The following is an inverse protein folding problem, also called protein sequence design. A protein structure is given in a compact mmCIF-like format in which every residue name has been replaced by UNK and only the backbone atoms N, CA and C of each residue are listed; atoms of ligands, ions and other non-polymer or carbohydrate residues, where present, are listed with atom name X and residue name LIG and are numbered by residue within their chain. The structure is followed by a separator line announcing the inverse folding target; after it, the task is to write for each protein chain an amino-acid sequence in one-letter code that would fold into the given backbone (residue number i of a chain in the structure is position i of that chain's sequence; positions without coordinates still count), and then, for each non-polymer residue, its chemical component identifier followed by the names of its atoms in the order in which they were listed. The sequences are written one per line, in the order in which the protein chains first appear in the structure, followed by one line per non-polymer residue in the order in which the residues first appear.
data_IF_582307502758
#
_entry.id   IF_582307502758
#
_cell.length_a   1.000
_cell.length_b   1.000
_cell.length_c   1.000
_cell.angle_alpha   90.00
_cell.angle_beta   90.00
_cell.angle_gamma   90.00
#
_symmetry.space_group_name_H-M   'P 1'
#
loop_
_entity.id
_entity.type
_entity.pdbx_description
1 polymer ?
#
# COMPACT_ATOMS: atom_id res chain seq x y z
N UNK A 1 -38.30 39.05 60.51
CA UNK A 1 -37.16 39.68 60.02
C UNK A 1 -37.07 38.23 59.40
N UNK A 2 -36.88 38.24 57.77
CA UNK A 2 -36.57 37.01 57.44
C UNK A 2 -34.99 36.69 57.05
N UNK A 3 -34.58 35.29 57.00
CA UNK A 3 -33.48 34.82 56.72
C UNK A 3 -33.65 34.11 55.14
N UNK A 4 -33.16 34.77 54.24
CA UNK A 4 -32.72 33.75 53.17
C UNK A 4 -31.45 33.39 52.85
N UNK A 5 -31.39 32.01 52.64
CA UNK A 5 -30.35 31.12 52.32
C UNK A 5 -29.83 30.80 50.72
N UNK A 6 -28.79 31.48 50.32
CA UNK A 6 -28.68 31.00 48.74
C UNK A 6 -27.42 30.15 48.80
N UNK A 7 -28.18 28.74 48.04
CA UNK A 7 -27.30 27.94 47.44
C UNK A 7 -26.38 28.63 46.52
N UNK A 8 -24.95 28.97 46.57
CA UNK A 8 -24.14 28.83 45.14
C UNK A 8 -23.90 27.51 44.00
N UNK A 9 -24.92 27.09 43.14
CA UNK A 9 -24.29 25.94 43.18
C UNK A 9 -23.13 25.96 41.41
N UNK A 10 -22.25 25.56 41.89
CA UNK A 10 -20.65 26.04 41.10
C UNK A 10 -21.05 24.96 39.54
N UNK A 11 -21.16 25.31 38.36
CA UNK A 11 -21.06 24.85 37.23
C UNK A 11 -19.76 25.19 36.75
N UNK A 12 -19.29 23.64 37.14
CA UNK A 12 -18.23 23.44 36.20
C UNK A 12 -18.11 23.09 34.47
N UNK A 13 -17.97 23.94 33.83
CA UNK A 13 -17.85 24.43 32.39
C UNK A 13 -17.17 23.08 32.08
N UNK A 14 -17.06 21.98 31.96
CA UNK A 14 -16.14 21.11 30.97
C UNK A 14 -15.93 21.67 29.69
N UNK A 15 -15.30 22.17 29.17
CA UNK A 15 -14.65 22.63 27.58
C UNK A 15 -14.14 21.10 27.13
N UNK A 16 -14.90 20.45 26.79
CA UNK A 16 -14.20 19.26 25.86
C UNK A 16 -13.62 19.62 24.73
N UNK A 17 -12.72 20.15 24.12
CA UNK A 17 -12.89 20.58 23.20
C UNK A 17 -12.63 19.03 21.87
N UNK A 18 -13.93 18.73 21.60
CA UNK A 18 -13.98 17.86 20.67
C UNK A 18 -13.08 18.21 19.33
N UNK A 19 -11.79 17.99 18.97
CA UNK A 19 -11.08 17.97 17.97
C UNK A 19 -12.09 17.40 16.96
N UNK A 20 -13.21 18.09 16.76
CA UNK A 20 -13.62 17.77 15.45
C UNK A 20 -12.55 17.80 14.07
N UNK A 21 -11.78 16.70 13.78
CA UNK A 21 -11.18 16.79 12.42
C UNK A 21 -11.94 17.33 10.77
N UNK A 22 -11.63 18.52 10.96
CA UNK A 22 -12.03 19.05 9.13
C UNK A 22 -11.05 18.29 8.24
N UNK A 23 -12.40 17.30 7.74
CA UNK A 23 -11.81 16.53 6.35
C UNK A 23 -12.19 17.62 5.19
N UNK A 24 -11.13 17.67 4.25
CA UNK A 24 -11.45 17.92 3.01
C UNK A 24 -12.95 17.14 1.82
N UNK A 25 -13.71 17.48 1.59
CA UNK A 25 -14.52 16.63 0.70
C UNK A 25 -13.30 16.00 -0.50
N UNK A 26 -12.08 16.76 -0.96
CA UNK A 26 -11.68 16.19 -1.61
C UNK A 26 -10.88 14.69 -1.12
N UNK A 27 -10.05 14.96 -0.27
CA UNK A 27 -9.77 13.81 1.20
C UNK A 27 -10.12 12.85 0.83
N UNK A 28 -11.86 13.05 1.53
CA UNK A 28 -12.87 11.89 1.52
C UNK A 28 -13.45 11.17 0.45
N UNK A 29 -13.40 11.93 -0.49
CA UNK A 29 -13.64 11.48 -2.17
C UNK A 29 -11.94 10.33 -2.45
N UNK A 30 -11.10 10.67 -1.96
CA UNK A 30 -9.54 10.59 -2.67
C UNK A 30 -9.77 8.86 -1.91
N UNK A 31 -9.84 9.10 -0.59
CA UNK A 31 -9.99 7.74 -0.27
C UNK A 31 -10.78 7.02 -0.19
N UNK A 32 -12.30 7.70 -0.74
CA UNK A 32 -13.13 6.38 -0.96
C UNK A 32 -12.60 6.15 -2.74
N UNK A 33 -11.71 6.36 -3.24
CA UNK A 33 -11.60 5.87 -4.33
C UNK A 33 -10.03 4.50 -4.27
N UNK A 34 -9.70 4.34 -2.74
CA UNK A 34 -9.42 3.14 -2.62
C UNK A 34 -10.12 2.20 -2.22
N UNK A 35 -10.65 1.45 -3.60
CA UNK A 35 -11.28 0.24 -3.31
C UNK A 35 -10.80 -0.82 -4.32
N UNK A 36 -11.01 -2.03 -4.69
CA UNK A 36 -11.21 -3.33 -5.12
C UNK A 36 -11.47 -2.62 -6.84
N UNK A 37 -12.36 -2.66 -6.39
CA UNK A 37 -13.31 -1.99 -8.00
C UNK A 37 -12.49 -0.97 -8.83
N UNK A 38 -11.19 -0.49 -8.52
CA UNK A 38 -10.25 0.47 -8.56
C UNK A 38 -9.06 -0.06 -8.42
N UNK A 39 -9.17 -1.17 -8.62
CA UNK A 39 -7.92 -1.57 -7.78
C UNK A 39 -6.64 -0.95 -6.92
N UNK A 40 -7.13 -0.31 -5.88
CA UNK A 40 -6.99 0.38 -4.70
C UNK A 40 -6.08 1.57 -5.85
N UNK A 41 -6.40 2.12 -6.64
CA UNK A 41 -6.03 3.17 -6.96
C UNK A 41 -5.27 3.46 -8.54
N UNK A 42 -5.04 1.95 -8.96
CA UNK A 42 -4.26 1.77 -9.94
C UNK A 42 -4.82 0.33 -10.94
N UNK A 43 -5.88 0.96 -11.60
CA UNK A 43 -6.66 0.61 -12.40
C UNK A 43 -6.00 -0.28 -13.96
N UNK A 44 -5.31 0.20 -13.90
CA UNK A 44 -3.44 -0.21 -15.47
C UNK A 44 -3.04 -0.54 -14.75
N UNK A 45 -2.45 -1.79 -15.07
CA UNK A 45 -1.46 -2.82 -14.44
C UNK A 45 -0.17 -2.27 -15.13
N UNK A 46 1.06 -2.59 -14.84
CA UNK A 46 2.14 -1.39 -14.64
C UNK A 46 2.32 -2.27 -16.02
N UNK A 47 2.27 -2.95 -16.80
CA UNK A 47 3.20 -3.32 -17.95
C UNK A 47 1.75 -2.92 -19.09
N UNK A 48 0.87 -2.11 -19.09
CA UNK A 48 0.30 -1.48 -20.02
C UNK A 48 -0.13 -0.15 -20.18
N UNK A 49 0.58 0.87 -21.14
CA UNK A 49 0.52 2.03 -21.04
C UNK A 49 -0.67 3.31 -20.79
N UNK A 50 0.07 3.92 -20.07
CA UNK A 50 -0.97 4.77 -19.23
C UNK A 50 -1.04 4.45 -17.60
N UNK A 51 -0.05 3.46 -17.40
CA UNK A 51 -0.48 3.05 -15.89
C UNK A 51 0.29 4.38 -14.99
N UNK A 52 -0.16 3.80 -13.83
CA UNK A 52 0.75 4.84 -12.38
C UNK A 52 0.17 4.08 -11.44
N UNK A 53 1.24 3.82 -10.35
CA UNK A 53 0.90 3.67 -9.07
C UNK A 53 -0.18 4.25 -8.36
N UNK A 54 -0.65 3.18 -7.62
CA UNK A 54 -2.07 3.72 -6.92
C UNK A 54 -1.07 5.04 -5.58
N UNK A 55 -0.10 4.10 -5.29
CA UNK A 55 -0.28 4.87 -4.26
C UNK A 55 1.90 4.73 -3.58
N UNK A 56 2.01 5.36 -2.62
CA UNK A 56 3.20 5.22 -1.97
C UNK A 56 3.31 5.07 -0.26
N UNK A 57 4.29 3.83 0.11
CA UNK A 57 4.19 3.60 1.20
C UNK A 57 5.98 3.38 1.72
N UNK A 58 6.41 4.38 2.04
CA UNK A 58 7.65 3.70 2.61
C UNK A 58 8.10 5.17 3.72
N UNK A 59 9.39 5.32 4.56
CA UNK A 59 9.90 6.60 5.22
C UNK A 59 10.40 7.59 4.58
N UNK A 60 10.29 7.58 2.88
CA UNK A 60 10.62 8.79 2.59
C UNK A 60 9.76 9.56 1.81
N UNK A 61 10.27 10.36 0.87
CA UNK A 61 8.96 11.65 -0.14
C UNK A 61 8.20 10.67 -1.21
N UNK A 62 7.17 10.55 -0.98
CA UNK A 62 6.56 10.21 -2.20
C UNK A 62 6.84 10.76 -3.28
N UNK A 63 7.17 10.04 -4.59
CA UNK A 63 7.39 10.18 -6.06
C UNK A 63 6.36 11.68 -6.56
N UNK A 64 6.91 12.38 -7.00
CA UNK A 64 5.89 13.50 -7.78
C UNK A 64 4.51 12.85 -8.44
N UNK A 65 3.30 13.17 -7.85
CA UNK A 65 1.95 12.50 -8.22
C UNK A 65 1.47 12.01 -7.86
N UNK A 66 2.00 11.03 -6.91
CA UNK A 66 1.68 9.69 -6.24
C UNK A 66 1.03 10.08 -4.87
N UNK A 67 0.15 9.82 -3.77
CA UNK A 67 -0.56 10.04 -3.01
C UNK A 67 0.60 9.13 -1.57
N UNK A 68 1.01 10.07 -1.04
CA UNK A 68 1.77 9.00 0.09
C UNK A 68 0.77 8.32 1.11
N UNK A 69 0.21 7.38 1.66
CA UNK A 69 0.06 6.38 2.56
C UNK A 69 0.79 6.71 4.33
N UNK A 70 0.70 8.33 4.24
CA UNK A 70 1.11 8.15 5.49
C UNK A 70 -0.11 8.26 6.37
N UNK A 71 0.58 8.98 7.87
CA UNK A 71 -0.13 8.53 9.29
C UNK A 71 -1.60 9.28 9.20
N UNK A 72 -1.86 10.74 7.69
CA UNK A 72 -3.29 11.40 8.06
C UNK A 72 -4.15 10.71 7.29
N UNK A 73 -3.43 10.23 5.68
CA UNK A 73 -4.18 9.91 4.97
C UNK A 73 -4.80 8.22 5.56
N UNK A 74 -4.00 7.83 6.03
CA UNK A 74 -4.19 6.27 6.59
C UNK A 74 -5.58 5.92 8.08
N UNK A 75 -5.38 7.15 8.97
CA UNK A 75 -6.56 7.63 9.42
C UNK A 75 -7.90 7.89 9.03
N UNK A 76 -7.44 8.48 7.66
CA UNK A 76 -8.93 8.96 7.01
C UNK A 76 -9.44 7.18 6.34
N UNK A 77 -8.76 6.26 5.65
CA UNK A 77 -8.94 4.88 5.31
C UNK A 77 -9.55 4.21 6.22
N UNK A 78 -9.19 4.64 7.70
CA UNK A 78 -10.16 3.97 8.66
C UNK A 78 -11.66 3.72 8.66
N UNK A 79 -11.91 5.23 8.39
CA UNK A 79 -13.32 5.14 8.41
C UNK A 79 -13.80 4.36 7.58
N UNK A 80 -13.93 3.99 6.56
CA UNK A 80 -13.94 2.83 5.80
C UNK A 80 -13.97 1.57 6.21
N UNK A 81 -15.02 0.74 6.64
CA UNK A 81 -14.76 -0.06 6.95
C UNK A 81 -14.99 -1.07 6.35
N UNK A 82 -15.19 -0.95 4.61
CA UNK A 82 -14.92 -1.93 3.88
C UNK A 82 -13.64 -1.59 2.62
N UNK A 83 -12.87 -0.54 2.95
CA UNK A 83 -12.06 -0.06 1.78
C UNK A 83 -11.27 -0.44 2.88
N UNK A 84 -9.91 -0.19 1.88
CA UNK A 84 -8.24 -0.44 2.07
C UNK A 84 -8.21 0.26 3.51
N UNK A 85 -7.51 -0.81 4.01
CA UNK A 85 -6.80 -0.73 5.45
C UNK A 85 -5.40 0.03 5.11
N UNK A 86 -4.93 0.77 5.65
CA UNK A 86 -3.53 1.26 5.19
C UNK A 86 -2.41 0.29 5.74
N UNK A 87 -1.11 0.16 5.38
CA UNK A 87 -0.32 -1.62 5.71
C UNK A 87 -0.02 -0.82 6.87
N UNK A 88 0.14 -1.88 8.06
CA UNK A 88 0.81 -1.42 9.56
C UNK A 88 1.89 -2.47 9.86
N UNK A 89 2.78 -2.17 10.14
CA UNK A 89 3.55 -2.76 10.40
C UNK A 89 3.12 -3.63 11.86
N UNK A 90 3.52 -4.85 12.03
CA UNK A 90 2.82 -6.07 12.97
C UNK A 90 3.26 -5.70 14.25
N UNK A 91 2.36 -5.98 15.47
CA UNK A 91 2.52 -5.29 16.75
C UNK A 91 4.42 -6.33 16.71
N UNK A 92 4.60 -5.99 17.51
CA UNK A 92 5.88 -6.26 18.36
C UNK A 92 5.65 -7.77 19.10
N UNK A 93 6.40 -9.03 18.45
CA UNK A 93 5.83 -9.66 19.60
C UNK A 93 5.92 -9.89 20.97
N UNK A 94 5.38 -10.47 21.73
CA UNK A 94 5.62 -10.93 23.10
C UNK A 94 7.21 -11.06 23.36
N UNK A 95 7.24 -10.75 24.87
CA UNK A 95 8.60 -11.12 25.34
C UNK A 95 8.59 -11.89 25.64
N UNK A 96 9.71 -13.35 25.14
CA UNK A 96 9.38 -14.68 25.15
C UNK A 96 8.87 -15.47 24.15
N UNK A 97 8.56 -14.88 23.25
CA UNK A 97 7.99 -16.31 22.08
C UNK A 97 8.70 -16.06 20.95
N UNK A 98 9.23 -17.31 20.74
CA UNK A 98 10.00 -17.32 19.20
C UNK A 98 9.46 -16.73 18.09
N UNK A 99 10.28 -16.04 16.77
CA UNK A 99 9.73 -15.74 15.99
C UNK A 99 8.33 -16.62 15.27
N UNK A 100 7.61 -15.98 14.92
CA UNK A 100 6.91 -16.63 14.01
C UNK A 100 7.51 -16.86 12.05
N UNK A 101 7.14 -18.22 11.47
CA UNK A 101 8.01 -18.34 10.20
C UNK A 101 7.31 -16.84 9.81
N UNK A 102 7.99 -16.63 8.19
CA UNK A 102 7.65 -15.81 7.76
C UNK A 102 6.33 -15.97 6.61
N UNK A 103 5.43 -15.39 6.55
CA UNK A 103 4.15 -15.39 6.13
C UNK A 103 4.26 -15.70 4.33
N UNK A 104 5.56 -15.06 3.93
CA UNK A 104 4.91 -15.29 2.33
C UNK A 104 6.90 -16.17 2.52
N UNK A 105 6.80 -16.73 1.14
CA UNK A 105 8.15 -17.67 0.42
C UNK A 105 8.60 -17.15 -0.83
N UNK A 106 9.34 -17.05 -1.16
CA UNK A 106 9.85 -16.27 -2.23
C UNK A 106 9.87 -17.57 -3.29
N UNK A 107 9.19 -17.60 -4.55
CA UNK A 107 9.36 -18.75 -5.32
C UNK A 107 10.07 -19.31 -6.12
N UNK A 108 10.01 -20.50 -6.17
CA UNK A 108 11.35 -21.32 -6.63
C UNK A 108 11.60 -20.27 -8.36
N UNK A 109 12.92 -20.53 -8.91
CA UNK A 109 13.15 -19.45 -10.13
C UNK A 109 12.26 -18.27 -10.50
N UNK A 110 11.80 -17.61 -9.05
CA UNK A 110 11.27 -16.10 -9.52
C UNK A 110 12.25 -15.50 -8.73
N UNK A 111 13.61 -15.52 -8.81
CA UNK A 111 14.63 -14.42 -8.22
C UNK A 111 15.26 -13.21 -9.40
N UNK A 112 16.00 -12.39 -9.10
CA UNK A 112 16.51 -11.89 -10.06
C UNK A 112 16.03 -11.46 -11.35
N UNK A 113 14.91 -11.59 -11.51
CA UNK A 113 14.48 -11.93 -12.78
C UNK A 113 14.84 -10.42 -13.81
N UNK A 114 14.79 -9.94 -14.68
CA UNK A 114 15.30 -9.06 -15.60
C UNK A 114 13.32 -8.69 -16.61
N UNK A 115 12.61 -9.50 -16.11
CA UNK A 115 10.68 -9.19 -16.24
C UNK A 115 10.04 -9.27 -14.84
N UNK A 116 9.38 -8.44 -14.84
CA UNK A 116 8.28 -8.48 -13.89
C UNK A 116 7.13 -9.27 -13.90
N UNK A 117 6.40 -9.56 -13.16
CA UNK A 117 4.74 -10.93 -13.10
C UNK A 117 3.63 -9.90 -14.07
N UNK A 118 3.48 -10.65 -14.86
CA UNK A 118 1.69 -10.04 -15.59
C UNK A 118 1.16 -11.00 -15.61
N UNK A 119 0.32 -10.98 -15.50
CA UNK A 119 -1.06 -12.39 -14.97
C UNK A 119 -2.59 -11.43 -15.04
N UNK A 120 -3.41 -12.00 -15.31
CA UNK A 120 -4.98 -11.66 -15.06
C UNK A 120 -5.68 -11.68 -13.71
N UNK A 121 -4.76 -12.26 -12.63
CA UNK A 121 -4.85 -12.03 -11.15
C UNK A 121 -4.60 -10.48 -10.98
N UNK A 122 -4.02 -10.06 -11.41
CA UNK A 122 -3.44 -8.63 -11.00
C UNK A 122 -4.70 -7.93 -9.94
N UNK A 123 -4.08 -7.74 -8.92
CA UNK A 123 -5.40 -6.58 -8.04
C UNK A 123 -4.63 -5.15 -7.74
N UNK A 124 -3.28 -4.89 -7.90
CA UNK A 124 -2.81 -3.65 -7.72
C UNK A 124 -1.40 -3.06 -7.64
N UNK A 125 -0.95 -2.03 -8.17
CA UNK A 125 0.43 -1.68 -7.65
C UNK A 125 0.60 -0.37 -6.61
N UNK A 126 1.82 -0.89 -6.08
CA UNK A 126 2.08 0.80 -5.56
C UNK A 126 3.53 0.93 -5.52
N UNK A 127 4.54 1.49 -4.73
CA UNK A 127 5.65 1.87 -4.62
C UNK A 127 6.00 2.03 -3.10
N UNK A 128 7.23 1.10 -2.85
CA UNK A 128 7.90 1.09 -1.58
C UNK A 128 8.98 1.41 -1.50
N UNK A 129 10.12 1.41 -0.11
CA UNK A 129 11.61 1.26 -0.26
C UNK A 129 11.77 0.15 0.08
N UNK A 130 11.31 -1.14 0.75
CA UNK A 130 11.70 -2.09 0.72
C UNK A 130 10.86 -3.55 0.34
N UNK A 131 10.98 -4.54 0.32
CA UNK A 131 10.52 -5.96 0.44
C UNK A 131 9.25 -5.64 1.71
N UNK A 132 9.95 -5.69 2.16
CA UNK A 132 8.92 -5.81 3.97
C UNK A 132 7.69 -4.20 4.10
N UNK A 133 8.28 -3.53 3.08
CA UNK A 133 6.88 -2.75 2.85
C UNK A 133 6.11 -3.17 1.76
N UNK A 134 6.64 -3.94 1.01
CA UNK A 134 5.81 -4.75 -0.08
C UNK A 134 4.61 -6.11 0.82
N UNK A 135 5.63 -6.95 1.80
CA UNK A 135 4.50 -7.89 2.57
C UNK A 135 3.51 -7.10 3.02
N UNK A 136 3.68 -6.30 3.91
CA UNK A 136 2.50 -5.23 4.37
C UNK A 136 1.92 -4.36 3.88
N UNK A 137 1.88 -4.74 2.28
CA UNK A 137 1.31 -3.65 1.08
C UNK A 137 0.08 -5.12 0.84
N UNK A 138 0.76 -6.06 0.89
CA UNK A 138 0.35 -7.42 0.32
C UNK A 138 -0.70 -8.23 1.39
N UNK A 139 -0.90 -7.49 2.75
CA UNK A 139 -1.47 -8.30 4.08
C UNK A 139 -2.63 -7.48 4.00
N UNK A 140 -2.44 -6.00 3.09
CA UNK A 140 -3.52 -4.64 3.55
C UNK A 140 -4.62 -5.10 2.56
N UNK A 141 -3.82 -5.55 1.44
CA UNK A 141 -5.24 -5.82 0.28
C UNK A 141 -6.01 -7.28 0.13
N UNK A 142 -7.33 -7.32 -0.09
CA UNK A 142 -8.22 -8.15 0.53
C UNK A 142 -7.70 -9.62 -0.91
N UNK A 143 -7.53 -10.45 -0.67
CA UNK A 143 -6.93 -11.90 -1.58
C UNK A 143 -5.75 -11.12 -2.47
N UNK A 144 -4.65 -10.83 -1.64
CA UNK A 144 -3.31 -10.91 -2.06
C UNK A 144 -2.89 -12.55 -1.45
N UNK A 145 -2.21 -12.99 -2.34
CA UNK A 145 -1.70 -14.73 -2.32
C UNK A 145 0.02 -14.37 -2.73
N UNK A 146 0.46 -13.22 -4.10
CA UNK A 146 1.60 -13.22 -4.35
C UNK A 146 1.47 -11.29 -4.86
N UNK A 147 2.89 -11.41 -4.30
CA UNK A 147 3.34 -10.20 -4.62
C UNK A 147 4.72 -10.51 -5.87
N UNK A 148 5.36 -8.91 -6.33
CA UNK A 148 6.50 -9.23 -7.20
C UNK A 148 6.96 -7.69 -6.60
N UNK A 149 8.35 -7.71 -6.21
CA UNK A 149 9.15 -6.55 -6.30
C UNK A 149 10.17 -6.65 -7.41
N UNK A 150 10.54 -5.44 -8.11
CA UNK A 150 11.33 -5.22 -8.78
C UNK A 150 11.84 -3.79 -8.86
N UNK A 151 12.77 -3.17 -9.81
CA UNK A 151 12.92 -1.79 -10.18
C UNK A 151 13.10 -1.79 -11.66
N UNK A 152 11.91 -0.94 -11.67
CA UNK A 152 11.68 -0.31 -13.39
C UNK A 152 12.69 0.70 -13.21
N UNK A 153 13.65 0.58 -13.94
CA UNK A 153 14.44 1.71 -14.29
C UNK A 153 13.78 2.87 -15.55
N UNK A 154 14.44 3.75 -15.21
CA UNK A 154 13.90 4.90 -16.35
C UNK A 154 12.17 5.01 -16.07
N UNK A 155 11.60 3.91 -15.96
CA UNK A 155 9.89 4.28 -15.23
C UNK A 155 9.46 5.05 -14.43
N UNK A 156 8.53 5.14 -13.96
CA UNK A 156 7.34 5.79 -12.87
C UNK A 156 8.41 7.20 -12.50
N UNK A 157 8.34 7.87 -13.84
CA UNK A 157 8.87 9.41 -13.89
C UNK A 157 9.85 9.48 -13.15
N UNK A 158 10.77 8.19 -13.45
CA UNK A 158 12.40 8.14 -12.85
C UNK A 158 12.36 8.21 -11.40
N UNK A 159 11.32 7.40 -10.50
CA UNK A 159 11.43 7.02 -9.37
C UNK A 159 12.51 5.68 -9.15
N UNK A 160 13.37 5.66 -7.92
CA UNK A 160 14.46 4.47 -8.02
C UNK A 160 13.79 3.65 -6.81
N UNK A 161 12.17 3.92 -6.92
CA UNK A 161 11.57 2.75 -5.44
C UNK A 161 11.07 1.61 -5.90
N UNK A 162 11.00 0.71 -5.45
CA UNK A 162 11.02 -0.38 -5.89
C UNK A 162 9.05 -0.73 -6.26
N UNK A 163 8.61 -1.41 -6.99
CA UNK A 163 7.72 -1.96 -7.47
C UNK A 163 6.81 -2.74 -6.87
N UNK A 164 5.76 -2.69 -6.20
CA UNK A 164 5.30 -3.44 -5.41
C UNK A 164 3.89 -3.90 -6.22
N UNK A 165 4.34 -5.23 -7.39
CA UNK A 165 3.02 -5.77 -7.64
C UNK A 165 2.42 -6.99 -6.99
N UNK A 166 0.79 -6.83 -6.86
CA UNK A 166 -0.22 -7.29 -5.92
C UNK A 166 -0.71 -8.28 -6.62
N UNK A 167 -0.83 -9.60 -6.49
CA UNK A 167 -1.79 -10.45 -7.75
C UNK A 167 -2.57 -11.38 -6.50
N UNK A 168 -3.81 -11.75 -7.07
CA UNK A 168 -4.65 -13.17 -6.25
C UNK A 168 -4.06 -14.51 -6.35
N UNK A 169 -3.55 -14.92 -6.89
CA UNK A 169 -2.70 -16.44 -7.29
C UNK A 169 -1.82 -16.46 -7.05
N UNK A 170 -0.79 -17.64 -6.75
CA UNK A 170 0.34 -17.87 -7.16
C UNK A 170 1.22 -17.95 -7.72
N UNK A 171 2.11 -16.93 -8.55
CA UNK A 171 2.75 -16.97 -9.82
C UNK A 171 3.55 -17.81 -9.72
N UNK A 172 4.13 -18.26 -10.58
CA UNK A 172 5.57 -18.75 -11.26
C UNK A 172 6.73 -18.00 -12.05
N UNK A 173 7.93 -18.23 -12.24
CA UNK A 173 8.56 -17.40 -13.19
C UNK A 173 8.30 -17.60 -14.60
N UNK A 174 7.25 -18.22 -14.92
CA UNK A 174 6.74 -18.29 -16.13
C UNK A 174 6.16 -17.47 -16.53
N UNK A 175 5.17 -16.38 -15.36
CA UNK A 175 4.62 -15.21 -15.39
C UNK A 175 5.82 -13.88 -15.83
N UNK A 176 6.73 -14.12 -15.50
CA UNK A 176 7.79 -12.89 -15.66
C UNK A 176 7.89 -12.27 -17.34
N UNK A 177 6.94 -11.81 -17.68
CA UNK A 177 6.91 -11.60 -19.18
C UNK A 177 6.98 -9.83 -19.13
N UNK A 178 7.06 -9.36 -18.03
CA UNK A 178 7.02 -7.67 -18.06
C UNK A 178 8.94 -7.08 -18.38
N UNK A 179 9.05 -7.29 -19.29
CA UNK A 179 10.78 -6.70 -19.37
C UNK A 179 10.97 -5.28 -19.46
N UNK A 180 9.68 -4.62 -19.23
CA UNK A 180 9.49 -2.52 -20.02
C UNK A 180 9.83 -2.34 -21.49
N UNK A 181 10.38 -1.87 -22.07
CA UNK A 181 10.80 -1.33 -23.20
C UNK A 181 9.68 -0.06 -23.79
N UNK A 182 9.25 0.59 -23.02
CA UNK A 182 8.28 1.57 -23.04
C UNK A 182 9.07 2.89 -22.91
N UNK A 183 8.92 3.37 -24.18
CA UNK A 183 9.59 5.13 -24.49
C UNK A 183 9.12 6.25 -23.35
N UNK A 184 9.82 6.26 -22.29
CA UNK A 184 9.34 7.42 -21.45
C UNK A 184 9.30 8.95 -22.36
N UNK A 185 8.89 9.76 -21.37
CA UNK A 185 8.83 11.10 -21.80
C UNK A 185 10.11 12.11 -22.32
N UNK A 186 10.85 12.03 -21.65
CA UNK A 186 12.19 12.27 -21.75
C UNK A 186 12.68 10.99 -23.01
N UNK A 187 12.50 10.38 -23.69
CA UNK A 187 12.85 9.99 -24.60
C UNK A 187 13.73 8.48 -24.36
N UNK A 188 14.16 8.36 -23.09
CA UNK A 188 14.73 7.11 -22.50
C UNK A 188 13.48 5.89 -22.20
N UNK A 189 14.67 4.97 -22.19
CA UNK A 189 13.87 3.42 -22.35
C UNK A 189 13.90 2.63 -21.19
N UNK A 190 12.43 2.43 -20.37
CA UNK A 190 12.43 1.59 -19.33
C UNK A 190 12.61 0.10 -19.51
N UNK A 191 13.36 -0.49 -18.19
CA UNK A 191 13.60 -1.77 -17.86
C UNK A 191 13.62 -2.24 -16.76
N UNK A 192 13.21 -3.69 -16.96
CA UNK A 192 13.30 -4.11 -15.12
C UNK A 192 14.28 -4.80 -14.85
N UNK A 193 14.42 -4.77 -13.89
CA UNK A 193 15.77 -5.31 -12.84
C UNK A 193 15.39 -5.91 -11.24
N UNK A 194 15.71 -6.86 -10.75
CA UNK A 194 15.98 -7.28 -9.70
C UNK A 194 14.58 -7.74 -9.65
N UNK A 195 14.31 -8.48 -10.32
CA UNK A 195 12.41 -8.82 -10.75
C UNK A 195 12.25 -10.26 -9.05
N UNK A 196 11.26 -10.47 -7.91
CA UNK A 196 11.33 -11.58 -7.25
C UNK A 196 9.95 -11.44 -6.47
N UNK A 197 9.26 -12.79 -7.14
CA UNK A 197 8.00 -13.22 -6.49
C UNK A 197 7.69 -13.90 -5.15
N UNK A 198 7.17 -13.35 -4.28
CA UNK A 198 6.82 -14.16 -3.24
C UNK A 198 5.22 -14.53 -2.92
N UNK A 199 5.17 -15.79 -2.62
CA UNK A 199 3.65 -16.35 -2.39
C UNK A 199 3.38 -16.54 -0.85
N UNK A 200 2.12 -16.41 -0.15
CA UNK A 200 1.77 -16.92 1.19
C UNK A 200 2.37 -18.02 1.44
N UNK A 201 3.17 -18.68 2.48
CA UNK A 201 3.05 -19.86 3.11
C UNK A 201 2.22 -21.07 2.58
N UNK A 202 0.73 -20.44 2.60
CA UNK A 202 -0.17 -21.47 2.25
C UNK A 202 -0.42 -21.79 1.19
N UNK A 203 0.18 -21.57 -0.40
CA UNK A 203 0.01 -21.30 -1.34
C UNK A 203 1.17 -22.42 -2.35
N UNK A 204 2.44 -22.38 -1.91
CA UNK A 204 3.73 -23.65 -2.36
C UNK A 204 2.91 -25.03 -1.85
N UNK A 205 2.44 -25.50 -2.61
CA UNK A 205 2.36 -26.61 -3.24
C UNK A 205 2.59 -27.52 -4.34
#
# INVERSE_FOLDING_TARGET
MRFTTVFSALVVTATSVAATATYSSASVALAGGFTKNNCYGAPIPPWKSGHHPGWYYGSGSAPKGISSLDSFFCKLLSLFPHGYHCPSPPPPPPPHSPPPPPPYTQVDGFYNLDCAAQDGSYLTYGLVDTVDACYNMCDSVSDCTFFNTYHDVNGKDGSSQLTCSLFSECLTAASADNCGGQTQSDGSVDYITNSTGYCTTSSSY
#
